data_IF_502635943690
#
_entry.id   IF_502635943690
#
_cell.length_a   1.000
_cell.length_b   1.000
_cell.length_c   1.000
_cell.angle_alpha   90.00
_cell.angle_beta   90.00
_cell.angle_gamma   90.00
#
_symmetry.space_group_name_H-M   'P 1'
#
loop_
_entity.id
_entity.type
_entity.pdbx_description
1 polymer ?
#
# COMPACT_ATOMS: atom_id res chain seq x y z
N UNK A 1 -48.24 -0.49 33.89
CA UNK A 1 -48.73 -1.79 33.94
C UNK A 1 -47.36 -2.89 33.42
N UNK A 2 -48.19 -3.95 34.05
CA UNK A 2 -47.14 -4.84 34.44
C UNK A 2 -46.67 -5.69 32.86
N UNK A 3 -47.46 -5.34 31.90
CA UNK A 3 -47.15 -5.43 30.19
C UNK A 3 -45.14 -4.67 29.60
N UNK A 4 -45.58 -3.36 30.31
CA UNK A 4 -44.61 -2.93 29.91
C UNK A 4 -43.02 -3.17 30.02
N UNK A 5 -43.00 -3.36 31.51
CA UNK A 5 -41.75 -4.48 32.36
C UNK A 5 -41.34 -5.60 31.92
N UNK A 6 -42.62 -6.30 31.35
CA UNK A 6 -42.66 -7.73 30.46
C UNK A 6 -41.63 -7.55 29.24
N UNK A 7 -42.11 -6.67 28.28
CA UNK A 7 -42.10 -6.26 26.86
C UNK A 7 -39.92 -5.77 27.59
N UNK A 8 -40.05 -4.98 28.42
CA UNK A 8 -38.52 -4.44 28.36
C UNK A 8 -37.38 -5.75 28.78
N UNK A 9 -38.01 -6.56 29.78
CA UNK A 9 -37.42 -8.13 29.84
C UNK A 9 -36.86 -8.46 28.88
N UNK A 10 -38.15 -8.59 28.10
CA UNK A 10 -37.55 -9.38 26.95
C UNK A 10 -36.95 -9.04 26.11
N UNK A 11 -36.56 -7.44 26.07
CA UNK A 11 -36.03 -6.88 24.51
C UNK A 11 -34.67 -6.91 25.64
N UNK A 12 -34.58 -7.09 26.51
CA UNK A 12 -32.86 -7.17 27.47
C UNK A 12 -32.45 -8.82 27.46
N UNK A 13 -33.44 -9.93 27.22
CA UNK A 13 -33.04 -11.30 27.34
C UNK A 13 -32.65 -11.13 25.47
N UNK A 14 -33.24 -10.64 25.22
CA UNK A 14 -33.00 -10.41 22.84
C UNK A 14 -31.26 -10.17 22.96
N UNK A 15 -31.08 -8.81 23.82
CA UNK A 15 -29.79 -7.86 23.82
C UNK A 15 -28.94 -8.74 24.31
N UNK A 16 -29.22 -9.73 25.42
CA UNK A 16 -28.09 -10.34 26.17
C UNK A 16 -27.41 -11.48 25.09
N UNK A 17 -28.77 -11.70 24.42
CA UNK A 17 -28.24 -13.70 23.75
C UNK A 17 -27.52 -12.98 22.55
N UNK A 18 -27.63 -11.31 21.85
CA UNK A 18 -27.15 -11.42 20.77
C UNK A 18 -25.83 -10.72 21.39
N UNK A 19 -25.45 -10.45 22.85
CA UNK A 19 -23.94 -9.97 23.08
C UNK A 19 -23.15 -11.52 23.25
N UNK A 20 -23.81 -12.25 23.67
CA UNK A 20 -23.47 -13.50 24.23
C UNK A 20 -22.56 -13.77 22.64
N UNK A 21 -23.51 -14.25 21.53
CA UNK A 21 -23.08 -14.92 20.54
C UNK A 21 -21.99 -13.83 19.29
N UNK A 22 -22.01 -12.24 19.27
CA UNK A 22 -20.61 -11.47 19.32
C UNK A 22 -20.21 -12.11 20.29
N UNK A 23 -19.57 -12.40 21.23
CA UNK A 23 -18.29 -12.89 22.27
C UNK A 23 -18.10 -13.94 21.71
N UNK A 24 -19.15 -15.23 21.49
CA UNK A 24 -18.69 -16.30 21.13
C UNK A 24 -18.12 -16.44 19.50
N UNK A 25 -18.15 -15.40 18.85
CA UNK A 25 -17.69 -15.29 17.74
C UNK A 25 -16.45 -14.40 18.00
N UNK A 26 -16.32 -13.54 18.60
CA UNK A 26 -15.17 -12.78 18.89
C UNK A 26 -14.50 -13.53 19.38
N UNK A 27 -14.63 -14.57 20.60
CA UNK A 27 -13.89 -15.71 20.93
C UNK A 27 -13.19 -16.89 20.19
N UNK A 28 -14.18 -17.07 19.05
CA UNK A 28 -13.80 -18.23 17.95
C UNK A 28 -12.59 -17.72 16.90
N UNK A 29 -12.52 -16.69 16.26
CA UNK A 29 -11.66 -15.68 15.51
C UNK A 29 -10.60 -15.47 16.41
N UNK A 30 -10.72 -15.22 17.70
CA UNK A 30 -9.32 -15.32 18.54
C UNK A 30 -8.52 -16.17 18.85
N UNK A 31 -9.30 -17.43 18.87
CA UNK A 31 -8.78 -18.55 19.25
C UNK A 31 -8.39 -19.70 17.87
N UNK A 32 -8.75 -18.68 16.78
CA UNK A 32 -8.06 -19.67 15.69
C UNK A 32 -7.41 -19.05 14.86
N UNK A 33 -6.37 -19.57 14.63
CA UNK A 33 -5.29 -18.87 13.29
C UNK A 33 -5.73 -18.09 12.32
N UNK A 34 -6.31 -16.77 12.63
CA UNK A 34 -6.97 -15.85 11.45
C UNK A 34 -6.31 -15.71 10.65
N UNK A 35 -6.01 -15.95 9.76
CA UNK A 35 -5.51 -15.52 8.46
C UNK A 35 -6.18 -14.59 8.06
N UNK A 36 -5.64 -12.83 7.31
CA UNK A 36 -6.02 -12.01 6.78
C UNK A 36 -6.44 -12.68 5.33
N UNK A 37 -7.61 -12.92 4.52
CA UNK A 37 -8.06 -13.43 3.37
C UNK A 37 -7.62 -12.43 2.41
N UNK A 38 -6.90 -13.23 1.32
CA UNK A 38 -6.90 -12.61 0.22
C UNK A 38 -7.75 -12.74 -1.49
N UNK A 39 -7.83 -11.63 -1.64
CA UNK A 39 -8.85 -11.50 -3.36
C UNK A 39 -7.84 -10.73 -3.79
N UNK A 40 -8.77 -11.67 -5.34
CA UNK A 40 -7.89 -10.81 -6.77
C UNK A 40 -8.21 -9.47 -7.18
N UNK A 41 -7.20 -8.87 -7.41
CA UNK A 41 -6.47 -7.61 -7.11
C UNK A 41 -7.06 -6.95 -8.30
N UNK A 42 -8.78 -6.79 -8.77
CA UNK A 42 -9.42 -6.33 -9.69
C UNK A 42 -8.96 -7.39 -11.25
N UNK A 43 -8.35 -7.07 -12.38
CA UNK A 43 -8.14 -7.74 -13.59
C UNK A 43 -6.73 -8.15 -13.53
N UNK A 44 -6.07 -7.85 -12.48
CA UNK A 44 -4.73 -8.04 -12.80
C UNK A 44 -4.19 -9.67 -12.44
N UNK A 45 -4.85 -10.62 -12.26
CA UNK A 45 -5.05 -11.81 -11.90
C UNK A 45 -3.94 -12.41 -10.72
N UNK A 46 -3.52 -11.05 -9.64
CA UNK A 46 -2.75 -11.20 -8.93
C UNK A 46 -3.32 -11.12 -7.16
N UNK A 47 -3.53 -12.01 -6.31
CA UNK A 47 -4.27 -12.04 -5.21
C UNK A 47 -3.42 -11.23 -3.97
N UNK A 48 -4.15 -11.03 -3.26
CA UNK A 48 -4.12 -9.77 -2.22
C UNK A 48 -4.32 -9.70 -1.41
N UNK A 49 -3.97 -9.37 -0.01
CA UNK A 49 -5.00 -9.73 1.59
C UNK A 49 -5.87 -8.38 1.59
N UNK A 50 -7.00 -8.06 2.25
CA UNK A 50 -7.70 -7.74 2.11
C UNK A 50 -7.63 -6.54 2.78
N UNK A 51 -6.34 -6.65 3.80
CA UNK A 51 -5.51 -5.40 4.39
C UNK A 51 -4.15 -5.25 3.98
N UNK A 52 -3.63 -4.67 4.02
CA UNK A 52 -2.52 -3.92 3.12
C UNK A 52 -1.74 -3.20 4.61
N UNK A 53 -0.14 -3.77 4.27
CA UNK A 53 0.44 -3.17 5.46
C UNK A 53 1.25 -1.73 4.48
N UNK A 54 0.41 -0.46 5.28
CA UNK A 54 0.95 0.81 4.64
C UNK A 54 2.40 1.34 5.21
N UNK A 55 3.07 1.76 4.44
CA UNK A 55 4.58 2.16 4.69
C UNK A 55 4.60 3.73 4.95
N UNK A 56 3.40 4.70 5.04
CA UNK A 56 2.96 6.25 5.31
C UNK A 56 3.55 6.59 6.34
N UNK A 57 4.20 5.72 7.84
CA UNK A 57 4.14 6.08 9.01
C UNK A 57 5.21 5.01 9.65
N UNK A 58 6.08 4.38 8.78
CA UNK A 58 6.84 3.43 9.13
C UNK A 58 7.92 4.55 8.84
N UNK A 59 8.17 5.32 7.91
CA UNK A 59 9.80 6.16 7.83
C UNK A 59 10.16 6.79 9.05
N UNK A 60 11.73 6.94 9.49
CA UNK A 60 11.96 7.58 10.86
C UNK A 60 11.79 9.25 10.06
N UNK A 61 12.07 9.65 8.89
CA UNK A 61 12.01 11.22 8.82
C UNK A 61 11.08 11.52 7.28
N UNK A 62 10.09 12.58 7.18
CA UNK A 62 9.91 13.30 6.29
C UNK A 62 11.04 13.71 5.38
N UNK A 63 10.65 14.01 3.73
CA UNK A 63 11.47 14.53 3.18
C UNK A 63 12.69 13.71 2.85
N UNK A 64 13.38 13.82 2.24
CA UNK A 64 14.53 12.80 1.06
C UNK A 64 15.99 12.78 1.91
N UNK A 65 16.02 13.71 2.91
CA UNK A 65 17.33 13.88 3.83
C UNK A 65 18.17 12.95 4.25
N UNK A 66 17.49 11.30 4.03
CA UNK A 66 17.98 10.14 4.12
C UNK A 66 18.18 9.48 2.69
N UNK A 67 19.51 9.70 2.58
CA UNK A 67 19.63 8.90 1.19
C UNK A 67 20.22 7.52 1.35
N UNK A 68 20.76 6.96 2.85
CA UNK A 68 21.48 5.62 2.94
C UNK A 68 21.03 5.11 4.60
N UNK A 69 21.18 3.45 3.68
CA UNK A 69 20.91 2.95 5.58
C UNK A 69 21.49 3.35 6.40
N UNK A 70 23.02 3.75 6.15
CA UNK A 70 23.82 4.19 7.30
C UNK A 70 23.43 5.42 8.36
N UNK A 71 22.17 6.25 7.76
CA UNK A 71 21.73 7.09 8.14
C UNK A 71 20.13 7.01 8.95
N UNK A 72 20.06 5.82 8.42
CA UNK A 72 18.65 5.08 9.24
C UNK A 72 19.21 4.62 10.87
N UNK A 73 18.25 4.94 11.96
CA UNK A 73 18.46 4.16 13.10
C UNK A 73 18.05 3.01 13.44
N UNK A 74 18.81 2.03 13.44
CA UNK A 74 18.65 0.83 13.68
C UNK A 74 17.68 0.18 14.68
N UNK A 75 16.61 1.20 15.68
CA UNK A 75 15.52 0.90 16.22
C UNK A 75 14.84 0.83 15.30
N UNK A 76 14.43 1.71 14.31
CA UNK A 76 13.56 2.14 13.66
C UNK A 76 13.66 1.09 12.38
N UNK A 77 14.39 0.45 11.78
CA UNK A 77 14.51 -0.58 11.11
C UNK A 77 14.14 -1.57 11.39
N UNK A 78 14.93 -2.16 12.87
CA UNK A 78 14.44 -3.04 13.28
C UNK A 78 12.99 -3.70 13.47
N UNK A 79 12.23 -2.40 14.10
CA UNK A 79 10.87 -2.36 14.18
C UNK A 79 10.35 -2.22 12.71
N UNK A 80 10.63 -1.55 11.53
CA UNK A 80 10.08 -1.85 10.71
C UNK A 80 9.88 -3.76 9.74
N UNK A 81 10.92 -4.32 10.41
CA UNK A 81 11.33 -5.37 9.58
C UNK A 81 10.48 -6.56 10.49
N UNK A 82 10.32 -6.15 12.45
CA UNK A 82 9.17 -7.12 12.86
C UNK A 82 8.04 -6.77 12.69
N UNK A 83 7.38 -5.68 12.00
CA UNK A 83 6.25 -5.21 11.48
C UNK A 83 5.70 -6.27 10.38
N UNK A 84 6.65 -5.93 9.58
CA UNK A 84 6.98 -7.16 8.11
C UNK A 84 6.61 -8.45 8.42
N UNK A 85 7.10 -8.98 9.26
CA UNK A 85 7.11 -10.10 9.80
C UNK A 85 5.57 -10.84 10.78
N UNK A 86 5.40 -9.91 11.09
CA UNK A 86 4.11 -9.70 11.96
C UNK A 86 2.78 -9.71 10.96
N UNK A 87 3.09 -9.07 10.38
CA UNK A 87 1.87 -9.02 8.86
C UNK A 87 1.88 -10.34 8.29
N UNK A 88 3.12 -10.85 7.87
CA UNK A 88 3.32 -11.98 7.44
C UNK A 88 2.53 -13.21 7.93
N UNK A 89 2.77 -13.25 9.69
CA UNK A 89 2.44 -14.50 10.20
C UNK A 89 0.70 -13.87 9.76
N UNK A 90 0.02 -12.76 10.21
CA UNK A 90 -1.23 -12.63 9.78
C UNK A 90 -1.55 -13.10 8.33
N UNK A 91 -0.83 -13.46 7.77
CA UNK A 91 -1.47 -13.43 6.08
C UNK A 91 -1.22 -12.10 5.37
N UNK A 92 -0.81 -10.94 5.49
CA UNK A 92 -0.70 -10.11 4.92
C UNK A 92 0.39 -10.36 3.70
N UNK A 93 0.22 -10.10 2.41
CA UNK A 93 0.73 -9.78 1.68
C UNK A 93 0.79 -9.06 0.64
N UNK A 94 -0.08 -7.95 0.85
CA UNK A 94 0.27 -6.42 0.39
C UNK A 94 0.80 -5.59 1.30
N UNK A 95 2.14 -4.89 0.79
CA UNK A 95 2.81 -4.10 1.26
C UNK A 95 3.62 -2.84 0.15
N UNK A 96 2.86 -1.72 0.90
CA UNK A 96 2.88 -0.44 0.29
C UNK A 96 3.57 0.91 0.82
N UNK A 97 4.29 1.49 0.09
CA UNK A 97 4.98 2.75 0.02
C UNK A 97 4.69 3.51 -0.98
N UNK A 98 5.51 4.90 -0.79
CA UNK A 98 5.43 5.93 -1.90
C UNK A 98 6.76 6.30 -1.82
N UNK A 99 7.40 7.40 -2.98
CA UNK A 99 8.53 8.11 -2.98
C UNK A 99 8.68 9.27 -2.27
N UNK A 100 6.96 9.68 -1.71
CA UNK A 100 7.25 11.01 -1.02
C UNK A 100 6.98 10.18 0.23
N UNK A 101 6.56 9.09 0.75
CA UNK A 101 7.02 8.95 2.23
C UNK A 101 8.34 8.74 2.77
N UNK A 102 9.20 9.63 2.49
CA UNK A 102 10.69 10.15 3.23
C UNK A 102 11.02 8.80 2.43
N UNK A 103 12.00 7.94 3.46
CA UNK A 103 13.22 6.44 3.35
C UNK A 103 12.53 5.50 3.13
N UNK A 104 11.39 5.36 3.21
CA UNK A 104 10.56 4.35 3.06
C UNK A 104 11.03 3.39 2.40
N UNK A 105 10.63 3.66 0.96
CA UNK A 105 11.72 2.97 -0.03
C UNK A 105 12.73 2.34 0.42
N UNK A 106 13.80 3.08 0.85
CA UNK A 106 14.71 2.54 1.03
C UNK A 106 14.78 1.07 2.77
N UNK A 107 14.06 1.85 3.21
CA UNK A 107 13.92 1.14 5.07
C UNK A 107 13.45 -0.53 4.02
N UNK A 108 12.05 -0.53 3.42
CA UNK A 108 11.56 -1.34 2.87
C UNK A 108 12.34 -2.20 2.27
N UNK A 109 13.22 -1.94 1.02
CA UNK A 109 14.19 -2.27 0.10
C UNK A 109 15.12 -3.37 1.34
N UNK A 110 15.80 -2.34 2.32
CA UNK A 110 16.57 -2.98 2.99
C UNK A 110 16.25 -4.09 4.06
N UNK A 111 15.24 -3.83 4.24
CA UNK A 111 13.87 -5.44 5.33
C UNK A 111 13.78 -5.87 4.73
N UNK A 112 13.25 -6.14 3.28
CA UNK A 112 12.64 -7.07 2.17
C UNK A 112 14.05 -8.10 1.55
N UNK A 113 15.10 -7.22 1.33
CA UNK A 113 16.24 -7.71 1.35
C UNK A 113 17.04 -9.35 2.37
N UNK A 114 16.97 -8.35 3.68
CA UNK A 114 17.06 -9.53 4.95
C UNK A 114 16.01 -10.46 4.92
N UNK A 115 14.74 -10.16 4.62
CA UNK A 115 14.08 -11.77 4.89
C UNK A 115 14.03 -12.14 3.40
N UNK A 116 14.26 -12.26 3.15
CA UNK A 116 14.52 -12.54 1.74
C UNK A 116 15.66 -13.58 1.58
N UNK A 117 16.75 -13.07 1.81
CA UNK A 117 18.27 -13.48 2.10
C UNK A 117 18.36 -14.51 3.34
N UNK A 118 17.13 -14.31 4.81
CA UNK A 118 17.22 -15.23 5.70
C UNK A 118 16.44 -16.55 5.09
N UNK A 119 15.51 -16.47 4.26
CA UNK A 119 14.44 -17.48 3.50
C UNK A 119 13.29 -17.49 4.42
N UNK A 120 12.35 -16.37 5.15
CA UNK A 120 11.55 -15.92 5.85
C UNK A 120 10.89 -15.43 5.09
N UNK A 121 10.62 -14.85 4.07
CA UNK A 121 9.61 -14.41 2.65
C UNK A 121 10.66 -15.02 1.74
N UNK A 122 9.43 -15.50 0.61
CA UNK A 122 10.34 -15.16 -0.80
C UNK A 122 9.70 -14.27 -1.35
N UNK A 123 10.04 -13.52 -2.45
CA UNK A 123 9.76 -12.27 -3.21
C UNK A 123 8.43 -12.96 -3.97
N UNK A 124 8.15 -13.99 -4.46
CA UNK A 124 7.05 -14.11 -4.93
C UNK A 124 6.00 -14.15 -4.13
N UNK A 125 5.74 -14.48 -3.01
CA UNK A 125 4.99 -14.44 -1.90
C UNK A 125 4.19 -12.76 -1.34
N UNK A 126 4.88 -12.19 -1.86
CA UNK A 126 4.89 -10.25 -1.17
C UNK A 126 4.57 -9.77 -2.71
N UNK A 127 3.49 -9.09 -2.62
CA UNK A 127 3.01 -7.83 -3.46
C UNK A 127 3.56 -6.64 -3.01
N UNK A 128 4.75 -5.99 -3.64
CA UNK A 128 5.29 -4.77 -3.57
C UNK A 128 4.47 -3.62 -4.32
N UNK A 129 4.30 -2.30 -3.74
CA UNK A 129 3.65 -0.96 -4.10
C UNK A 129 4.53 0.02 -4.79
N UNK A 130 4.53 0.63 -4.88
CA UNK A 130 5.25 2.41 -4.76
C UNK A 130 4.34 3.23 -5.64
N UNK A 131 4.43 4.05 -5.58
CA UNK A 131 3.72 5.73 -6.15
C UNK A 131 4.80 6.56 -6.24
N UNK A 132 4.25 7.23 -7.17
CA UNK A 132 5.42 8.82 -7.77
C UNK A 132 4.29 9.73 -8.13
N UNK A 133 4.35 10.96 -7.95
CA UNK A 133 3.45 11.98 -8.26
C UNK A 133 3.92 12.03 -9.95
N UNK A 134 2.71 12.66 -10.74
CA UNK A 134 3.05 12.97 -12.10
C UNK A 134 4.49 14.43 -11.64
N UNK A 135 5.42 14.22 -13.08
CA UNK A 135 6.26 15.28 -13.41
C UNK A 135 6.38 16.37 -14.30
N UNK A 136 6.81 17.26 -14.82
CA UNK A 136 6.58 17.84 -16.20
C UNK A 136 7.12 16.78 -17.20
N UNK A 137 8.16 15.84 -17.24
CA UNK A 137 8.20 15.42 -18.44
C UNK A 137 8.68 14.02 -17.99
N UNK A 138 8.49 13.21 -18.99
CA UNK A 138 8.07 11.60 -19.39
C UNK A 138 9.66 10.85 -18.99
N UNK A 139 11.07 11.81 -18.86
CA UNK A 139 12.06 11.96 -18.98
C UNK A 139 12.63 11.76 -17.42
N UNK A 140 12.02 12.57 -16.72
CA UNK A 140 11.83 13.05 -15.09
C UNK A 140 11.31 11.90 -14.25
N UNK A 141 10.09 11.43 -14.66
CA UNK A 141 9.02 10.84 -14.55
C UNK A 141 9.82 9.12 -14.17
N UNK A 142 10.74 8.50 -15.30
CA UNK A 142 11.23 7.52 -15.99
C UNK A 142 12.65 7.45 -14.88
N UNK A 143 13.84 8.21 -14.67
CA UNK A 143 14.31 8.49 -13.25
C UNK A 143 14.12 8.75 -11.86
N UNK A 144 12.66 9.21 -11.99
CA UNK A 144 12.32 8.88 -10.24
C UNK A 144 11.90 7.57 -9.86
N UNK A 145 11.23 6.70 -11.37
CA UNK A 145 11.12 5.22 -11.21
C UNK A 145 11.90 4.44 -11.44
N UNK A 146 13.06 5.07 -11.85
CA UNK A 146 14.61 3.62 -12.00
C UNK A 146 15.16 3.84 -10.42
N UNK A 147 14.87 5.44 -9.31
CA UNK A 147 15.56 5.45 -8.28
C UNK A 147 14.28 5.04 -7.48
N UNK A 148 13.20 4.50 -7.46
CA UNK A 148 12.30 3.80 -6.64
C UNK A 148 12.82 2.35 -6.73
N UNK A 149 13.07 1.25 -8.13
CA UNK A 149 13.93 0.19 -8.38
C UNK A 149 14.76 0.26 -7.50
N UNK A 150 15.91 1.66 -7.76
CA UNK A 150 17.29 1.06 -6.73
C UNK A 150 17.23 0.87 -5.09
N UNK A 151 16.07 2.10 -4.63
CA UNK A 151 16.09 2.33 -3.40
C UNK A 151 15.48 1.06 -2.98
N UNK A 152 14.32 0.36 -3.78
CA UNK A 152 13.64 -0.70 -3.14
C UNK A 152 14.67 -1.97 -3.18
N UNK A 153 15.45 -1.65 -4.07
CA UNK A 153 16.65 -3.17 -4.36
C UNK A 153 15.84 -4.24 -4.95
N UNK A 154 14.80 -3.94 -6.13
CA UNK A 154 14.46 -4.52 -6.70
C UNK A 154 14.43 -4.81 -8.06
N UNK A 155 14.01 -6.52 -8.88
CA UNK A 155 14.27 -6.19 -10.36
C UNK A 155 12.58 -5.79 -10.74
N UNK A 156 12.00 -5.83 -9.74
CA UNK A 156 10.32 -5.83 -10.69
C UNK A 156 9.34 -5.51 -9.05
N UNK A 157 8.25 -4.07 -9.39
CA UNK A 157 7.38 -3.73 -8.60
C UNK A 157 6.20 -4.09 -9.17
N UNK A 158 5.06 -5.01 -8.48
CA UNK A 158 4.03 -5.80 -8.29
C UNK A 158 2.95 -4.34 -8.77
N UNK A 159 2.90 -3.60 -8.15
CA UNK A 159 1.71 -2.33 -8.28
C UNK A 159 2.44 -0.94 -8.51
N UNK A 160 1.94 0.05 -8.93
CA UNK A 160 2.64 1.09 -9.40
C UNK A 160 1.57 2.08 -9.48
N UNK A 161 1.66 2.73 -8.65
CA UNK A 161 0.07 4.47 -8.43
C UNK A 161 1.08 5.55 -8.91
N UNK A 162 -0.14 6.32 -9.74
CA UNK A 162 0.52 7.90 -9.61
C UNK A 162 -0.27 8.28 -8.01
N UNK A 163 0.67 9.01 -7.57
CA UNK A 163 0.01 10.24 -6.43
C UNK A 163 -0.57 11.19 -6.06
N UNK A 164 -1.27 11.53 -5.26
CA UNK A 164 -1.88 12.94 -5.17
C UNK A 164 -2.57 13.55 -6.63
N UNK A 165 -3.55 12.70 -7.23
CA UNK A 165 -4.21 13.64 -8.16
C UNK A 165 -5.02 14.47 -8.06
N UNK A 166 -4.80 15.66 -7.00
CA UNK A 166 -6.10 16.69 -6.46
C UNK A 166 -6.53 17.56 -6.94
N UNK A 167 -5.27 17.67 -8.12
CA UNK A 167 -5.50 19.37 -8.63
C UNK A 167 -5.29 19.14 -10.18
N UNK A 168 -5.92 19.92 -11.07
CA UNK A 168 -6.35 20.01 -13.03
C UNK A 168 -4.93 20.02 -13.48
N UNK A 169 -3.94 20.38 -12.58
CA UNK A 169 -2.60 20.74 -13.61
C UNK A 169 -2.22 18.92 -13.73
N UNK A 170 -1.91 18.13 -12.33
CA UNK A 170 -1.17 17.47 -12.29
C UNK A 170 -2.28 16.49 -13.49
N UNK A 171 -3.64 16.29 -13.05
CA UNK A 171 -4.75 15.24 -14.58
C UNK A 171 -3.97 15.65 -15.97
N UNK A 172 -3.69 16.89 -16.10
CA UNK A 172 -3.09 17.04 -17.66
C UNK A 172 -1.78 16.61 -17.61
N UNK A 173 -0.89 16.76 -16.76
CA UNK A 173 0.66 16.38 -16.71
C UNK A 173 0.39 14.58 -17.31
N UNK A 174 -0.78 13.86 -16.30
CA UNK A 174 -0.77 12.27 -16.79
C UNK A 174 -1.53 12.19 -18.08
N UNK A 175 -2.46 12.56 -18.40
CA UNK A 175 -3.66 12.50 -19.36
C UNK A 175 -3.34 13.14 -20.46
N UNK A 176 -2.32 14.05 -20.90
CA UNK A 176 -2.49 14.99 -22.42
C UNK A 176 -1.04 15.31 -22.55
N UNK A 177 0.26 14.52 -21.74
CA UNK A 177 1.41 14.68 -21.89
C UNK A 177 1.48 16.56 -22.57
N UNK A 178 1.28 17.76 -21.45
CA UNK A 178 1.58 18.78 -21.74
C UNK A 178 1.02 19.50 -22.75
N UNK A 179 -0.30 18.86 -23.44
CA UNK A 179 -1.32 19.73 -24.37
C UNK A 179 -2.26 20.67 -23.66
N UNK A 180 -2.05 21.52 -24.28
CA UNK A 180 -2.96 22.92 -23.65
C UNK A 180 -4.31 22.17 -23.69
N UNK A 181 -5.12 22.50 -22.35
CA UNK A 181 -6.89 22.38 -23.21
C UNK A 181 -7.54 23.37 -24.13
N UNK A 182 -8.22 22.99 -24.95
CA UNK A 182 -9.18 23.70 -25.53
C UNK A 182 -9.87 24.29 -24.49
N UNK A 183 -10.36 25.96 -24.57
CA UNK A 183 -11.26 26.11 -23.63
C UNK A 183 -12.25 26.08 -23.11
N UNK A 184 -12.76 25.30 -22.55
CA UNK A 184 -14.48 24.31 -22.55
C UNK A 184 -15.29 25.81 -22.56
N UNK A 185 -16.28 25.71 -23.29
CA UNK A 185 -17.32 26.77 -23.32
C UNK A 185 -18.56 26.33 -22.20
N UNK A 186 -18.17 25.00 -21.78
CA UNK A 186 -18.87 25.05 -20.36
C UNK A 186 -18.07 25.68 -19.08
N UNK A 187 -18.68 26.34 -18.50
CA UNK A 187 -17.70 26.54 -17.12
C UNK A 187 -17.32 26.04 -16.48
N UNK A 188 -16.46 26.34 -15.30
CA UNK A 188 -15.96 25.78 -14.25
C UNK A 188 -16.69 24.58 -13.73
N UNK A 189 -16.83 23.02 -14.32
CA UNK A 189 -17.11 22.05 -13.09
C UNK A 189 -16.66 21.55 -12.38
N UNK A 190 -16.82 21.61 -10.95
CA UNK A 190 -16.31 20.89 -10.25
C UNK A 190 -16.54 19.66 -10.31
N UNK A 191 -15.15 19.30 -10.28
CA UNK A 191 -14.62 17.69 -11.00
C UNK A 191 -14.54 17.22 -9.61
N UNK A 192 -15.17 16.28 -9.32
CA UNK A 192 -15.25 14.79 -7.94
C UNK A 192 -14.07 14.07 -8.25
N UNK A 193 -12.78 14.44 -7.25
CA UNK A 193 -11.28 13.33 -7.61
C UNK A 193 -12.25 11.75 -6.97
N UNK A 194 -12.23 10.97 -8.00
CA UNK A 194 -11.64 9.67 -7.60
C UNK A 194 -11.46 8.99 -8.61
N UNK A 195 -9.58 8.39 -8.72
CA UNK A 195 -9.52 6.96 -8.85
C UNK A 195 -7.71 6.94 -9.00
N UNK A 196 -7.30 6.35 -7.96
CA UNK A 196 -5.70 6.59 -8.34
C UNK A 196 -6.02 5.19 -9.07
N UNK A 197 -5.08 5.07 -10.22
CA UNK A 197 -4.69 4.66 -11.19
C UNK A 197 -3.36 3.32 -10.81
N UNK A 198 -3.56 1.74 -10.53
CA UNK A 198 -2.43 1.07 -10.34
C UNK A 198 -2.39 0.64 -11.56
N UNK A 199 -1.01 0.12 -12.10
CA UNK A 199 -0.45 -0.47 -13.16
C UNK A 199 0.53 -1.64 -12.44
N UNK A 200 0.94 -2.45 -13.04
CA UNK A 200 1.94 -3.18 -12.90
C UNK A 200 3.56 -2.93 -13.68
N UNK A 201 4.19 -2.71 -13.04
CA UNK A 201 5.30 -2.40 -13.76
C UNK A 201 6.70 -3.80 -13.68
N UNK A 202 6.93 -4.40 -14.58
CA UNK A 202 7.94 -5.37 -14.71
C UNK A 202 8.91 -4.43 -15.20
N UNK A 203 9.98 -4.48 -15.04
CA UNK A 203 11.45 -4.05 -15.74
C UNK A 203 11.60 -4.70 -16.64
N UNK A 204 11.47 -4.28 -17.92
CA UNK A 204 11.79 -4.71 -19.40
C UNK A 204 13.50 -4.60 -18.77
N UNK A 205 14.31 -5.29 -18.66
CA UNK A 205 15.76 -4.79 -19.28
C UNK A 205 15.70 -5.17 -20.96
N UNK A 206 16.90 -4.15 -21.14
CA UNK A 206 17.17 -3.84 -22.31
C UNK A 206 17.66 -5.39 -22.37
N UNK A 207 17.62 -6.20 -23.78
CA UNK A 207 18.54 -7.38 -24.03
C UNK A 207 20.30 -6.85 -24.52
N UNK A 208 21.04 -6.71 -23.66
CA UNK A 208 21.99 -6.41 -23.65
C UNK A 208 23.26 -6.94 -22.95
N UNK A 209 24.22 -7.65 -23.67
CA UNK A 209 24.80 -8.89 -23.29
C UNK A 209 25.80 -8.31 -22.23
N UNK A 210 26.26 -9.31 -21.22
CA UNK A 210 27.56 -9.63 -20.59
C UNK A 210 28.67 -9.90 -21.16
N UNK A 211 29.70 -9.03 -20.98
CA UNK A 211 30.95 -9.81 -20.98
C UNK A 211 31.42 -11.53 -20.83
#
# INVERSE_FOLDING_TARGET
SLCALSAAACDNAALETRLETVVARAKAVASGETRVPRVRFGKTEVDVSVLTCGGMRLQQTWGQNVTSMAQVDPVCQKNLVDIIRHARKLGINHFETARGYGCSELQFGAAFRELFASGEVRREDVVIQTKLNPTNTAAEFRAQLEDCFERLGLTYIDFFSLHGLNQEHQYDLVFRNGKKRKPDRRGPGIYGGRKNKTFRIQHARPAGRHP
#
